data_IF_134516012704
#
_entry.id   IF_134516012704
#
_cell.length_a   1.000
_cell.length_b   1.000
_cell.length_c   1.000
_cell.angle_alpha   90.00
_cell.angle_beta   90.00
_cell.angle_gamma   90.00
#
_symmetry.space_group_name_H-M   'P 1'
#
loop_
_entity.id
_entity.type
_entity.pdbx_description
1 polymer ?
#
# COMPACT_ATOMS: atom_id res chain seq x y z
N UNK A 1 44.79 41.03 4.61
CA UNK A 1 46.48 39.56 4.98
C UNK A 1 45.58 38.43 5.24
N UNK A 2 46.01 37.75 4.20
CA UNK A 2 45.14 35.91 4.51
C UNK A 2 46.04 35.39 5.63
N UNK A 3 45.01 34.58 6.59
CA UNK A 3 45.87 34.02 7.26
C UNK A 3 46.46 33.06 7.01
N UNK A 4 47.82 32.65 8.00
CA UNK A 4 48.68 31.74 7.72
C UNK A 4 47.82 30.38 7.33
N UNK A 5 46.16 29.78 8.33
CA UNK A 5 45.76 29.03 7.92
C UNK A 5 45.03 29.07 6.53
N UNK A 6 44.67 30.40 6.36
CA UNK A 6 44.29 30.17 4.90
C UNK A 6 45.05 29.78 3.54
N UNK A 7 46.36 30.54 3.95
CA UNK A 7 47.42 29.68 3.01
C UNK A 7 47.49 28.95 3.05
N UNK A 8 47.77 27.75 4.19
CA UNK A 8 48.27 26.65 4.34
C UNK A 8 46.90 26.10 3.74
N UNK A 9 45.56 25.58 3.79
CA UNK A 9 44.18 25.69 3.12
C UNK A 9 44.67 25.62 1.70
N UNK A 10 44.85 27.05 0.96
CA UNK A 10 44.74 27.32 -0.33
C UNK A 10 45.90 26.37 -0.80
N UNK A 11 47.12 25.94 -0.35
CA UNK A 11 48.67 25.39 -0.59
C UNK A 11 47.97 23.79 -0.81
N UNK A 12 47.15 23.38 0.19
CA UNK A 12 46.52 21.61 0.22
C UNK A 12 45.82 21.61 -0.35
N UNK A 13 44.61 22.15 -1.10
CA UNK A 13 43.90 22.47 -2.02
C UNK A 13 44.20 22.30 -3.59
N UNK A 14 45.06 23.25 -3.89
CA UNK A 14 46.09 23.17 -5.19
C UNK A 14 46.77 21.74 -5.36
N UNK A 15 47.49 21.17 -4.45
CA UNK A 15 47.82 20.40 -4.94
C UNK A 15 47.65 18.94 -4.23
N UNK A 16 47.67 18.09 -4.99
CA UNK A 16 46.41 16.80 -5.18
C UNK A 16 47.64 15.52 -4.24
N UNK A 17 49.05 16.03 -4.16
CA UNK A 17 49.94 14.85 -3.22
C UNK A 17 49.55 15.36 -2.07
N UNK A 18 49.51 16.62 -1.57
CA UNK A 18 49.00 17.30 -0.18
C UNK A 18 48.32 16.98 0.22
N UNK A 19 46.85 17.04 -0.16
CA UNK A 19 45.33 16.55 -0.39
C UNK A 19 45.29 14.84 0.04
N UNK A 20 45.81 14.21 -0.69
CA UNK A 20 46.24 12.73 -0.32
C UNK A 20 46.97 12.39 0.77
N UNK A 21 47.98 13.07 0.82
CA UNK A 21 48.83 12.67 2.48
C UNK A 21 47.73 13.67 3.67
N UNK A 22 47.23 14.06 3.50
CA UNK A 22 46.19 15.10 4.97
C UNK A 22 45.14 13.72 4.73
N UNK A 23 44.69 13.27 3.63
CA UNK A 23 43.45 12.36 3.66
C UNK A 23 43.98 10.27 4.32
N UNK A 24 45.14 10.38 3.82
CA UNK A 24 46.28 9.24 4.58
C UNK A 24 46.48 9.58 6.05
N UNK A 25 46.97 10.54 6.41
CA UNK A 25 47.27 11.01 7.77
C UNK A 25 45.95 10.80 8.97
N UNK A 26 44.45 11.45 8.25
CA UNK A 26 43.53 11.45 9.42
C UNK A 26 42.88 10.01 9.12
N UNK A 27 43.30 9.35 7.61
CA UNK A 27 42.62 7.78 8.31
C UNK A 27 43.18 7.28 9.09
N UNK A 28 44.72 7.31 9.20
CA UNK A 28 45.64 6.05 9.96
C UNK A 28 45.53 6.42 11.19
N UNK A 29 45.48 8.04 11.52
CA UNK A 29 44.68 8.06 13.37
C UNK A 29 43.58 7.31 13.61
N UNK A 30 43.79 6.46 14.80
CA UNK A 30 42.44 5.78 15.18
C UNK A 30 42.18 6.72 15.51
N UNK A 31 41.95 7.95 16.53
CA UNK A 31 40.59 8.46 17.12
C UNK A 31 40.41 9.30 16.20
N UNK A 32 40.76 10.30 15.34
CA UNK A 32 40.38 10.52 14.51
C UNK A 32 39.43 10.05 12.92
N UNK A 33 39.75 8.40 12.51
CA UNK A 33 39.08 7.43 11.99
C UNK A 33 37.58 7.33 12.68
N UNK A 34 37.86 6.69 14.00
CA UNK A 34 36.91 6.41 14.80
C UNK A 34 35.55 7.56 14.88
N UNK A 35 36.22 8.82 15.48
CA UNK A 35 35.25 10.08 15.07
C UNK A 35 34.31 10.32 13.47
N UNK A 36 35.48 9.97 13.18
CA UNK A 36 34.74 10.05 11.41
C UNK A 36 33.95 8.74 11.47
N UNK A 37 34.30 7.99 11.70
CA UNK A 37 32.86 6.46 11.51
C UNK A 37 31.75 6.89 12.42
N UNK A 38 32.03 6.91 13.79
CA UNK A 38 30.92 7.91 14.76
C UNK A 38 29.81 8.74 14.46
N UNK A 39 30.62 10.02 13.29
CA UNK A 39 29.96 10.88 12.95
C UNK A 39 29.24 10.73 11.68
N UNK A 40 29.56 10.04 10.76
CA UNK A 40 29.22 9.10 9.33
C UNK A 40 28.19 8.15 9.91
N UNK A 41 28.69 7.79 10.69
CA UNK A 41 27.45 6.41 11.49
C UNK A 41 25.69 6.99 11.67
N UNK A 42 25.79 8.14 12.18
CA UNK A 42 24.99 8.92 12.78
C UNK A 42 24.22 9.78 10.97
N UNK A 43 24.88 9.64 10.34
CA UNK A 43 23.92 9.72 8.86
C UNK A 43 23.09 8.98 7.95
N UNK A 44 23.82 7.46 8.38
CA UNK A 44 24.19 6.41 7.45
C UNK A 44 22.34 5.41 8.21
N UNK A 45 21.70 5.71 7.70
CA UNK A 45 20.50 4.41 7.77
C UNK A 45 21.70 2.80 8.63
N UNK A 46 21.29 2.56 9.41
CA UNK A 46 21.77 1.34 10.12
C UNK A 46 21.35 0.42 9.72
N UNK A 47 21.73 -0.95 9.54
CA UNK A 47 21.18 -1.82 9.07
C UNK A 47 20.02 -2.30 10.28
N UNK A 48 19.47 -1.97 11.27
CA UNK A 48 18.37 -2.35 11.60
C UNK A 48 17.24 -1.70 11.43
N UNK A 49 17.30 0.09 10.89
CA UNK A 49 16.53 0.80 10.36
C UNK A 49 15.90 0.27 9.28
N UNK A 50 16.62 -0.73 8.56
CA UNK A 50 16.52 -1.51 6.88
C UNK A 50 15.75 -2.54 7.37
N UNK A 51 15.70 -3.15 8.72
CA UNK A 51 15.27 -4.04 8.91
C UNK A 51 13.71 -3.90 9.18
N UNK A 52 13.53 -2.83 10.09
CA UNK A 52 12.50 -2.58 10.76
C UNK A 52 11.63 -1.90 9.04
N UNK A 53 12.14 -1.29 8.52
CA UNK A 53 11.41 -0.87 7.00
C UNK A 53 10.98 -1.76 6.24
N UNK A 54 11.62 -2.88 6.27
CA UNK A 54 11.50 -4.55 5.39
C UNK A 54 10.01 -5.23 6.29
N UNK A 55 10.25 -5.33 8.02
CA UNK A 55 9.34 -5.55 8.77
C UNK A 55 7.78 -5.23 8.26
N UNK A 56 7.83 -3.77 8.50
CA UNK A 56 6.47 -3.09 8.18
C UNK A 56 6.44 -3.27 6.50
N UNK A 57 7.09 -3.24 5.61
CA UNK A 57 6.44 -3.29 4.11
C UNK A 57 6.27 -4.58 4.15
N UNK A 58 6.65 -5.97 5.14
CA UNK A 58 5.79 -7.09 4.82
C UNK A 58 4.66 -7.34 5.71
N UNK A 59 4.46 -6.33 7.24
CA UNK A 59 2.97 -6.68 7.92
C UNK A 59 2.23 -5.42 6.46
N UNK A 60 2.63 -4.78 5.92
CA UNK A 60 1.44 -3.74 5.31
C UNK A 60 1.26 -4.87 3.68
N UNK A 61 2.19 -5.85 3.42
CA UNK A 61 1.49 -6.69 2.23
C UNK A 61 0.55 -7.86 2.93
N UNK A 62 0.78 -7.98 3.84
CA UNK A 62 -0.29 -8.77 4.34
C UNK A 62 -1.67 -8.66 4.79
N UNK A 63 -1.52 -7.12 5.33
CA UNK A 63 -3.05 -6.44 5.32
C UNK A 63 -3.14 -6.29 3.98
N UNK A 64 -2.90 -5.82 2.85
CA UNK A 64 -3.16 -5.36 1.87
C UNK A 64 -4.17 -7.09 0.97
N UNK A 65 -3.46 -8.43 1.23
CA UNK A 65 -3.81 -9.36 1.20
C UNK A 65 -5.03 -9.76 2.02
N UNK A 66 -4.90 -9.31 3.39
CA UNK A 66 -6.18 -9.66 4.04
C UNK A 66 -7.80 -8.72 3.50
N UNK A 67 -7.28 -7.54 2.67
CA UNK A 67 -8.42 -6.45 2.54
C UNK A 67 -8.93 -7.75 1.01
N UNK A 68 -7.97 -7.65 0.09
CA UNK A 68 -8.32 -8.59 -1.24
C UNK A 68 -8.88 -9.21 -0.59
N UNK A 69 -8.92 -10.43 0.43
CA UNK A 69 -10.15 -11.67 0.62
C UNK A 69 -11.44 -10.85 0.89
N UNK A 70 -11.48 -9.82 1.42
CA UNK A 70 -12.25 -9.32 2.25
C UNK A 70 -13.63 -9.15 1.05
N UNK A 71 -12.57 -7.99 0.40
CA UNK A 71 -13.48 -7.13 -0.75
C UNK A 71 -13.44 -8.56 -1.55
N UNK A 72 -13.23 -9.83 -1.93
CA UNK A 72 -13.61 -11.03 -2.48
C UNK A 72 -15.05 -11.43 -1.69
N UNK A 73 -14.66 -11.64 -0.48
CA UNK A 73 -16.01 -12.21 0.15
C UNK A 73 -17.02 -11.32 0.20
N UNK A 74 -17.28 -10.06 0.11
CA UNK A 74 -18.32 -9.00 0.00
C UNK A 74 -19.02 -8.84 -1.21
N UNK A 75 -17.99 -9.36 -2.62
CA UNK A 75 -18.75 -9.43 -3.83
C UNK A 75 -19.35 -10.61 -4.05
N UNK A 76 -18.79 -11.71 -3.60
CA UNK A 76 -19.53 -13.10 -3.61
C UNK A 76 -20.83 -13.35 -2.97
N UNK A 77 -20.55 -12.34 -1.58
CA UNK A 77 -22.26 -12.03 -0.46
C UNK A 77 -23.05 -11.05 -1.19
N UNK A 78 -22.63 -10.05 -2.43
CA UNK A 78 -23.43 -9.27 -3.10
C UNK A 78 -23.71 -10.05 -4.12
N UNK A 79 -23.45 -10.76 -4.75
CA UNK A 79 -23.87 -11.74 -5.90
C UNK A 79 -24.82 -12.72 -5.18
N UNK A 80 -24.94 -13.15 -4.52
CA UNK A 80 -25.53 -14.46 -3.67
C UNK A 80 -27.34 -13.40 -3.34
N UNK A 81 -26.99 -12.39 -2.96
CA UNK A 81 -28.26 -11.23 -2.45
C UNK A 81 -29.12 -10.94 -3.71
N UNK A 82 -28.18 -10.65 -4.44
CA UNK A 82 -28.98 -10.15 -6.09
C UNK A 82 -29.52 -11.78 -6.78
N UNK A 83 -28.60 -12.94 -6.39
CA UNK A 83 -29.59 -13.99 -7.30
C UNK A 83 -30.84 -14.70 -6.05
N UNK A 84 -30.64 -14.15 -5.27
CA UNK A 84 -31.88 -14.38 -3.81
C UNK A 84 -33.16 -13.36 -4.46
N UNK A 85 -32.54 -12.12 -4.20
CA UNK A 85 -33.68 -10.92 -4.75
C UNK A 85 -34.16 -11.20 -5.85
N UNK A 86 -33.71 -11.68 -7.15
CA UNK A 86 -33.84 -11.79 -8.78
C UNK A 86 -34.85 -13.36 -8.44
N UNK A 87 -34.69 -14.43 -7.49
CA UNK A 87 -35.14 -15.43 -7.25
C UNK A 87 -36.37 -15.11 -7.10
N UNK A 88 -36.83 -14.69 -5.35
CA UNK A 88 -37.99 -14.03 -5.01
C UNK A 88 -39.19 -13.31 -5.56
N UNK A 89 -38.26 -12.32 -6.87
CA UNK A 89 -39.60 -11.45 -7.50
C UNK A 89 -39.64 -12.14 -8.46
N UNK A 90 -39.01 -12.99 -9.21
CA UNK A 90 -39.39 -14.08 -10.16
C UNK A 90 -40.92 -15.09 -9.63
N UNK A 91 -40.80 -15.44 -8.48
CA UNK A 91 -41.79 -16.52 -7.78
C UNK A 91 -42.91 -15.72 -7.74
N UNK A 92 -42.75 -14.34 -6.82
CA UNK A 92 -43.62 -13.47 -6.71
C UNK A 92 -44.22 -13.04 -7.97
N UNK A 93 -43.69 -12.73 -8.71
CA UNK A 93 -44.48 -12.37 -10.16
C UNK A 93 -45.34 -13.69 -10.60
N UNK A 94 -45.05 -14.91 -10.33
CA UNK A 94 -45.50 -15.84 -10.98
C UNK A 94 -46.33 -16.41 -10.48
N UNK A 95 -46.54 -16.59 -8.72
CA UNK A 95 -47.58 -16.65 -8.09
C UNK A 95 -48.66 -15.38 -8.03
N UNK A 96 -48.25 -14.23 -8.01
CA UNK A 96 -49.03 -13.11 -8.90
C UNK A 96 -50.09 -13.37 -9.89
N UNK A 97 -49.23 -13.74 -11.15
CA UNK A 97 -50.34 -14.05 -12.47
C UNK A 97 -50.90 -15.17 -12.74
N UNK A 98 -50.34 -16.40 -11.71
CA UNK A 98 -51.15 -17.35 -11.33
C UNK A 98 -52.33 -17.14 -10.82
N UNK A 99 -52.34 -16.78 -9.78
CA UNK A 99 -53.67 -16.33 -8.78
C UNK A 99 -54.54 -15.21 -9.95
N UNK A 100 -54.17 -13.75 -10.37
CA UNK A 100 -54.91 -13.60 -11.30
C UNK A 100 -55.61 -14.17 -12.74
N UNK A 101 -54.78 -14.96 -13.16
CA UNK A 101 -55.71 -16.09 -14.10
C UNK A 101 -56.56 -16.81 -13.69
N UNK A 102 -56.40 -17.51 -12.73
CA UNK A 102 -57.10 -18.61 -12.09
C UNK A 102 -58.50 -17.90 -11.64
N UNK A 103 -58.32 -16.26 -10.90
CA UNK A 103 -59.45 -15.69 -10.19
C UNK A 103 -60.34 -14.51 -10.80
N UNK A 104 -59.15 -13.73 -11.50
CA UNK A 104 -59.79 -12.57 -12.32
C UNK A 104 -60.47 -12.79 -13.61
N UNK A 105 -59.23 -13.80 -14.08
CA UNK A 105 -59.86 -13.60 -15.78
C UNK A 105 -61.07 -14.31 -16.07
N UNK A 106 -61.52 -15.07 -15.09
CA UNK A 106 -62.66 -15.95 -15.01
C UNK A 106 -63.72 -15.35 -14.80
N UNK A 107 -63.98 -14.56 -13.89
CA UNK A 107 -64.85 -13.82 -13.25
C UNK A 107 -65.20 -12.99 -14.21
N UNK A 108 -64.39 -11.84 -15.36
CA UNK A 108 -63.99 -10.65 -16.22
C UNK A 108 -64.72 -11.47 -17.46
N UNK A 109 -64.66 -12.96 -17.72
CA UNK A 109 -65.01 -13.49 -18.99
C UNK A 109 -66.59 -13.91 -18.77
N UNK A 110 -66.81 -13.92 -17.56
CA UNK A 110 -68.35 -14.62 -17.40
C UNK A 110 -69.05 -12.80 -16.86
N UNK A 111 -68.70 -11.64 -17.10
CA UNK A 111 -69.37 -10.13 -16.99
C UNK A 111 -69.62 -10.12 -17.77
N UNK A 112 -68.58 -9.89 -18.92
CA UNK A 112 -68.57 -10.18 -20.19
C UNK A 112 -69.58 -10.75 -20.88
N UNK A 113 -69.92 -12.06 -20.96
CA UNK A 113 -70.90 -12.74 -21.40
C UNK A 113 -70.75 -13.77 -22.43
N UNK A 114 -68.69 -13.82 -22.12
CA UNK A 114 -68.13 -14.62 -23.04
C UNK A 114 -68.35 -16.27 -22.32
N UNK A 115 -68.07 -16.67 -21.33
CA UNK A 115 -68.80 -17.74 -20.52
C UNK A 115 -70.04 -17.34 -19.81
#
# INVERSE_FOLDING_TARGET
MQSLGEKVLDEIEADKRLRKRLAELLVTEPDVRLALINAVLTDIARKEDIRELRSEMSQLRGEMNQLRGEMSQLRGEMSQLRAEVSSNLRWTIGTILTIWGATVIPVLLRLIGII
#
